data_IF_159089735788
#
_entry.id   IF_159089735788
#
_cell.length_a   1.000
_cell.length_b   1.000
_cell.length_c   1.000
_cell.angle_alpha   90.00
_cell.angle_beta   90.00
_cell.angle_gamma   90.00
#
_symmetry.space_group_name_H-M   'P 1'
#
loop_
_entity.id
_entity.type
_entity.pdbx_description
1 polymer ?
#
# COMPACT_ATOMS: atom_id res chain seq x y z
N UNK A 1 9.75 2.78 -8.87
CA UNK A 1 9.18 3.88 -10.02
C UNK A 1 8.71 5.03 -8.90
N UNK A 2 9.36 6.41 -8.93
CA UNK A 2 8.60 7.49 -8.07
C UNK A 2 7.59 8.02 -8.90
N UNK A 3 6.32 7.99 -8.01
CA UNK A 3 5.04 8.88 -8.63
C UNK A 3 4.58 9.86 -7.49
N UNK A 4 5.26 11.01 -7.65
CA UNK A 4 4.77 11.68 -7.59
C UNK A 4 3.80 12.55 -7.22
N UNK A 5 2.68 11.99 -7.06
CA UNK A 5 1.24 12.63 -7.50
C UNK A 5 1.30 14.31 -6.80
N UNK A 6 1.53 15.25 -8.23
CA UNK A 6 1.05 16.71 -7.41
C UNK A 6 -0.36 16.77 -6.69
N UNK A 7 -0.60 16.94 -5.73
CA UNK A 7 -1.96 17.35 -5.19
C UNK A 7 -2.21 18.73 -5.89
N UNK A 8 -3.26 18.98 -6.04
CA UNK A 8 -3.85 20.16 -6.54
C UNK A 8 -3.75 21.05 -5.31
N UNK A 9 -4.15 20.80 -4.03
CA UNK A 9 -4.41 21.25 -2.56
C UNK A 9 -3.02 21.40 -2.25
N UNK A 10 -1.37 21.41 -2.77
CA UNK A 10 -0.32 21.78 -2.26
C UNK A 10 0.01 23.28 -2.59
N UNK A 11 -0.67 23.65 -3.70
CA UNK A 11 -0.24 24.85 -3.78
C UNK A 11 -1.31 26.44 -3.28
N UNK A 12 -0.59 27.75 -2.97
CA UNK A 12 -1.07 28.50 -2.55
C UNK A 12 -1.85 29.53 -3.56
N UNK A 13 -2.71 30.52 -3.82
CA UNK A 13 -2.71 31.41 -4.52
C UNK A 13 -2.50 31.15 -6.46
N UNK A 14 -1.00 31.79 -6.00
CA UNK A 14 -0.52 32.12 -6.56
C UNK A 14 0.44 30.48 -8.04
N UNK A 15 -0.20 29.67 -7.34
CA UNK A 15 0.51 28.23 -7.94
C UNK A 15 1.81 27.50 -7.20
N UNK A 16 2.12 28.30 -6.40
CA UNK A 16 3.18 27.93 -5.83
C UNK A 16 3.10 26.81 -4.51
N UNK A 17 3.93 26.30 -4.92
CA UNK A 17 4.02 24.46 -3.71
C UNK A 17 4.22 25.04 -2.39
N UNK A 18 3.64 25.37 -1.41
CA UNK A 18 3.53 25.29 -0.21
C UNK A 18 3.98 23.92 0.47
N UNK A 19 3.25 22.26 0.16
CA UNK A 19 3.36 21.39 0.49
C UNK A 19 3.44 20.28 -0.54
N UNK A 20 4.58 19.97 -0.33
CA UNK A 20 5.10 18.62 -1.32
C UNK A 20 5.52 16.98 -0.78
N UNK A 21 4.57 16.80 0.03
CA UNK A 21 4.90 15.26 0.22
C UNK A 21 5.45 14.03 -1.10
N UNK A 22 6.46 13.41 -0.44
CA UNK A 22 6.61 12.47 -1.37
C UNK A 22 6.08 11.19 -0.93
N UNK A 23 5.25 10.47 -1.95
CA UNK A 23 4.62 9.29 -2.05
C UNK A 23 5.39 7.64 -2.35
N UNK A 24 5.31 7.29 -1.82
CA UNK A 24 5.89 5.52 -2.05
C UNK A 24 5.25 4.87 -2.11
N UNK A 25 5.24 3.78 -3.36
CA UNK A 25 4.49 2.69 -3.18
C UNK A 25 5.59 1.48 -2.65
N UNK A 26 5.02 0.85 -1.49
CA UNK A 26 5.77 -0.21 -1.34
C UNK A 26 5.25 -1.71 -1.28
N UNK A 27 5.50 -2.52 -1.82
CA UNK A 27 5.16 -3.94 -1.99
C UNK A 27 6.14 -5.03 -1.72
N UNK A 28 5.87 -5.88 -0.20
CA UNK A 28 6.42 -6.76 -0.60
C UNK A 28 5.74 -8.22 -0.13
N UNK A 29 6.05 -8.93 -0.95
CA UNK A 29 5.83 -10.29 -1.63
C UNK A 29 6.14 -11.07 -0.54
N UNK A 30 4.86 -12.44 -0.59
CA UNK A 30 5.25 -13.54 0.37
C UNK A 30 6.90 -14.32 -0.30
N UNK A 31 7.28 -15.24 0.83
CA UNK A 31 8.05 -15.39 1.19
C UNK A 31 8.63 -16.25 -0.82
N UNK A 32 7.56 -16.67 -1.13
CA UNK A 32 7.95 -18.08 -1.95
C UNK A 32 7.83 -17.31 -3.38
N UNK A 33 7.49 -16.05 -3.55
CA UNK A 33 7.41 -15.09 -4.40
C UNK A 33 8.52 -14.76 -4.18
N UNK A 34 9.10 -14.57 -3.02
CA UNK A 34 10.43 -14.10 -3.00
C UNK A 34 11.53 -14.67 -3.82
N UNK A 35 11.80 -16.13 -2.97
CA UNK A 35 12.07 -17.66 -3.64
C UNK A 35 12.58 -17.67 -5.16
N UNK A 36 11.18 -17.17 -5.92
CA UNK A 36 10.85 -17.66 -7.32
C UNK A 36 11.81 -16.15 -8.07
N UNK A 37 11.51 -15.12 -7.49
CA UNK A 37 12.43 -13.88 -8.01
C UNK A 37 14.16 -14.32 -7.50
N UNK A 38 14.74 -14.68 -6.84
CA UNK A 38 15.86 -15.43 -6.50
C UNK A 38 16.29 -15.95 -7.30
N UNK A 39 15.69 -17.31 -7.92
CA UNK A 39 16.14 -18.42 -8.61
C UNK A 39 15.69 -17.43 -10.12
N UNK A 40 14.83 -16.82 -10.34
CA UNK A 40 15.11 -16.03 -11.93
C UNK A 40 16.22 -15.17 -11.89
N UNK A 41 16.26 -14.18 -10.81
CA UNK A 41 17.42 -13.23 -10.91
C UNK A 41 19.02 -14.31 -11.20
N UNK A 42 19.35 -15.56 -10.20
CA UNK A 42 20.49 -16.32 -10.38
C UNK A 42 20.41 -17.00 -10.98
N UNK A 43 19.48 -17.65 -12.06
CA UNK A 43 18.84 -18.06 -13.83
C UNK A 43 19.58 -17.00 -14.79
N UNK A 44 18.80 -16.32 -14.50
CA UNK A 44 19.01 -15.20 -15.79
C UNK A 44 17.93 -15.42 -16.93
N UNK A 45 17.31 -16.88 -16.47
CA UNK A 45 15.91 -17.21 -17.11
C UNK A 45 14.90 -16.89 -16.91
N UNK A 46 13.79 -16.54 -17.53
CA UNK A 46 12.41 -16.44 -17.46
C UNK A 46 11.72 -17.63 -17.84
N UNK A 47 10.59 -18.24 -17.13
CA UNK A 47 10.04 -19.50 -17.46
C UNK A 47 9.09 -18.96 -18.34
N UNK A 48 9.61 -19.73 -19.46
CA UNK A 48 8.40 -19.78 -21.24
C UNK A 48 7.09 -20.11 -20.47
N UNK A 49 6.50 -21.12 -19.52
CA UNK A 49 5.08 -21.58 -18.92
C UNK A 49 4.92 -20.55 -18.42
N UNK A 50 3.87 -19.93 -18.32
CA UNK A 50 2.90 -19.37 -16.85
C UNK A 50 2.39 -20.08 -16.04
N UNK A 51 2.38 -20.06 -15.33
CA UNK A 51 1.52 -20.53 -14.15
C UNK A 51 0.72 -19.73 -13.79
N UNK A 52 -0.93 -19.73 -13.41
CA UNK A 52 -1.82 -18.92 -12.85
C UNK A 52 -2.70 -19.46 -11.68
N UNK A 53 -2.19 -19.21 -10.40
CA UNK A 53 -2.96 -20.04 -9.30
C UNK A 53 -4.31 -20.19 -9.20
N UNK A 54 -4.66 -21.19 -8.88
CA UNK A 54 -5.77 -21.49 -8.00
C UNK A 54 -6.47 -21.28 -7.03
N UNK A 55 -7.73 -20.93 -6.63
CA UNK A 55 -7.71 -20.75 -5.19
C UNK A 55 -7.31 -21.55 -4.45
N UNK A 56 -7.59 -23.25 -4.56
CA UNK A 56 -6.91 -23.60 -3.76
C UNK A 56 -5.68 -24.37 -3.96
N UNK A 57 -4.66 -23.71 -4.77
CA UNK A 57 -3.31 -23.48 -4.42
C UNK A 57 -2.69 -22.21 -3.35
N UNK A 58 -3.24 -21.46 -2.96
CA UNK A 58 -3.30 -20.61 -2.02
C UNK A 58 -4.23 -21.69 -0.67
N UNK A 59 -2.94 -21.69 0.12
CA UNK A 59 -3.31 -22.57 1.14
C UNK A 59 -3.13 -21.80 2.57
N UNK A 60 -2.34 -20.77 2.99
CA UNK A 60 -2.28 -19.51 4.23
C UNK A 60 -2.26 -18.66 3.70
N UNK A 61 -1.84 -17.62 4.60
CA UNK A 61 -1.74 -16.18 4.60
C UNK A 61 -2.90 -15.41 4.56
N UNK A 62 -2.18 -13.85 4.34
CA UNK A 62 -3.01 -12.90 4.48
C UNK A 62 -2.40 -11.68 4.18
N UNK A 63 -3.11 -10.79 3.89
CA UNK A 63 -2.50 -9.17 3.44
C UNK A 63 -3.06 -7.83 4.04
N UNK A 64 -1.63 -7.28 4.34
CA UNK A 64 -1.50 -6.44 5.09
C UNK A 64 -1.18 -4.98 3.83
N UNK A 65 -2.54 -4.30 4.07
CA UNK A 65 -2.71 -3.26 3.17
C UNK A 65 -2.95 -1.85 4.27
N UNK A 66 -2.14 -1.12 3.64
CA UNK A 66 -2.49 0.21 4.43
C UNK A 66 -1.00 1.25 4.17
N UNK A 67 -1.05 2.10 4.74
CA UNK A 67 -0.56 3.69 4.56
C UNK A 67 0.16 4.11 5.91
N UNK A 68 1.50 4.24 5.34
CA UNK A 68 2.46 4.30 6.91
C UNK A 68 2.63 6.13 6.23
N UNK A 69 2.43 6.64 7.27
CA UNK A 69 2.37 8.70 7.07
C UNK A 69 3.65 8.84 8.12
N UNK A 70 4.40 9.39 7.41
CA UNK A 70 5.56 9.55 8.27
C UNK A 70 6.28 11.18 8.18
N UNK A 71 7.33 11.64 9.08
CA UNK A 71 7.76 12.72 8.99
C UNK A 71 6.96 13.87 9.79
N UNK A 72 6.12 13.34 10.93
CA UNK A 72 5.30 14.67 11.37
C UNK A 72 5.95 14.85 12.58
N UNK A 73 5.28 15.58 14.16
CA UNK A 73 5.53 15.83 14.63
C UNK A 73 5.64 14.71 15.69
N UNK A 74 4.42 13.65 15.42
CA UNK A 74 5.09 12.39 16.05
C UNK A 74 5.31 11.21 15.90
N UNK A 75 6.17 11.38 14.61
CA UNK A 75 6.92 10.56 14.77
C UNK A 75 6.45 9.89 12.88
N UNK A 76 6.16 8.85 13.22
CA UNK A 76 5.09 7.60 12.15
C UNK A 76 3.81 7.29 12.74
N UNK A 77 2.90 7.15 11.91
CA UNK A 77 1.62 6.33 11.90
C UNK A 77 1.24 5.33 10.80
N UNK A 78 1.44 4.38 10.99
CA UNK A 78 0.30 3.06 10.25
C UNK A 78 -0.98 2.95 10.62
N UNK A 79 -1.82 3.20 9.42
CA UNK A 79 -3.11 2.87 9.46
C UNK A 79 -3.19 2.13 7.80
N UNK A 80 -3.75 0.87 8.28
CA UNK A 80 -3.85 -0.43 7.63
C UNK A 80 -5.00 -1.54 7.88
N UNK A 81 -5.40 -2.48 7.35
CA UNK A 81 -5.88 -3.58 7.47
C UNK A 81 -5.55 -4.73 7.35
N UNK A 82 -5.94 -5.48 7.52
CA UNK A 82 -5.57 -6.97 8.16
C UNK A 82 -6.12 -8.19 7.80
N UNK A 83 -6.40 -8.99 6.78
CA UNK A 83 -7.20 -9.88 5.96
C UNK A 83 -6.42 -11.10 5.86
N UNK A 84 -6.91 -12.34 6.15
CA UNK A 84 -6.66 -13.36 6.10
C UNK A 84 -7.21 -14.30 5.01
N UNK A 85 -7.11 -15.54 4.52
CA UNK A 85 -7.13 -15.83 3.35
C UNK A 85 -8.37 -16.61 3.79
N UNK A 86 -8.45 -17.05 5.19
CA UNK A 86 -9.83 -17.99 5.75
C UNK A 86 -10.93 -16.69 5.72
N UNK A 87 -10.81 -15.64 5.88
CA UNK A 87 -12.13 -14.43 6.11
C UNK A 87 -12.19 -14.07 4.73
N UNK A 88 -11.14 -14.08 3.66
CA UNK A 88 -11.65 -13.89 2.60
C UNK A 88 -12.47 -14.70 1.99
N UNK A 89 -12.00 -16.17 2.52
CA UNK A 89 -12.81 -17.09 1.29
C UNK A 89 -13.86 -17.28 2.17
N UNK A 90 -14.38 -17.08 3.56
CA UNK A 90 -15.85 -16.84 4.33
C UNK A 90 -16.64 -16.02 3.43
N UNK A 91 -16.04 -15.13 3.10
CA UNK A 91 -17.28 -14.34 2.79
C UNK A 91 -17.08 -14.32 1.24
N UNK A 92 -16.13 -14.65 0.04
CA UNK A 92 -16.33 -15.02 -1.15
C UNK A 92 -15.46 -16.38 -1.36
N UNK A 93 -15.86 -17.80 -1.63
CA UNK A 93 -15.22 -18.69 -1.31
C UNK A 93 -13.91 -18.75 -2.15
N UNK A 94 -13.91 -18.16 -3.64
CA UNK A 94 -12.74 -18.25 -4.60
C UNK A 94 -11.96 -16.84 -4.26
N UNK A 95 -12.33 -15.98 -3.75
CA UNK A 95 -11.27 -15.19 -3.29
C UNK A 95 -9.87 -14.93 -2.53
N UNK A 96 -8.74 -14.58 -2.66
CA UNK A 96 -7.73 -13.98 -1.61
C UNK A 96 -7.78 -12.68 -1.44
N UNK A 97 -7.33 -12.52 -0.25
CA UNK A 97 -7.12 -11.45 0.60
C UNK A 97 -6.86 -10.17 0.02
N UNK A 98 -5.92 -10.18 -0.69
CA UNK A 98 -5.51 -8.89 -1.61
C UNK A 98 -6.35 -8.17 -3.03
N UNK A 99 -7.01 -9.93 -3.64
CA UNK A 99 -8.57 -9.78 -4.21
C UNK A 99 -9.14 -8.93 -3.59
N UNK A 100 -9.66 -9.18 -3.06
CA UNK A 100 -10.55 -9.02 -1.63
C UNK A 100 -10.98 -7.42 -0.90
N UNK A 101 -9.26 -7.02 -1.13
CA UNK A 101 -9.33 -6.05 -0.49
C UNK A 101 -9.27 -4.64 -1.30
N UNK A 102 -8.60 -5.14 -2.44
CA UNK A 102 -8.16 -4.51 -3.65
C UNK A 102 -9.72 -3.74 -4.68
N UNK A 103 -10.64 -4.83 -4.51
CA UNK A 103 -11.89 -4.73 -5.22
C UNK A 103 -12.99 -4.44 -4.40
N UNK A 104 -12.69 -4.31 -3.20
CA UNK A 104 -13.99 -3.55 -2.03
C UNK A 104 -13.50 -2.26 -2.27
N UNK A 105 -12.49 -1.62 -2.52
CA UNK A 105 -12.27 -0.18 -2.90
C UNK A 105 -13.20 0.52 -4.47
N UNK A 106 -12.94 -0.75 -5.59
CA UNK A 106 -13.70 -0.66 -6.81
C UNK A 106 -15.37 -0.74 -6.71
N UNK A 107 -16.23 -1.65 -5.65
CA UNK A 107 -17.33 -1.77 -5.09
C UNK A 107 -17.51 -0.33 -4.63
N UNK A 108 -17.02 0.20 -3.98
CA UNK A 108 -17.35 1.67 -2.96
C UNK A 108 -16.90 2.62 -4.33
N UNK A 109 -16.43 2.59 -4.67
CA UNK A 109 -16.38 3.89 -6.14
C UNK A 109 -17.51 3.37 -6.79
N UNK A 110 -17.94 2.10 -7.29
CA UNK A 110 -18.96 2.11 -7.87
C UNK A 110 -20.54 2.44 -7.52
N UNK A 111 -20.86 1.82 -5.67
CA UNK A 111 -21.80 2.86 -4.84
C UNK A 111 -21.83 4.08 -5.56
N UNK A 112 -20.86 4.58 -4.55
CA UNK A 112 -20.65 5.92 -4.85
C UNK A 112 -21.26 6.82 -6.37
N UNK A 113 -20.28 6.44 -6.47
CA UNK A 113 -20.89 6.77 -8.45
C UNK A 113 -22.54 6.54 -8.72
N UNK A 114 -23.09 5.66 -8.12
CA UNK A 114 -24.63 5.38 -8.08
C UNK A 114 -25.30 6.41 -7.58
N UNK A 115 -24.64 6.32 -6.31
CA UNK A 115 -25.23 7.45 -5.80
C UNK A 115 -24.98 9.01 -5.76
N UNK A 116 -24.22 9.34 -6.51
CA UNK A 116 -23.87 10.60 -7.34
C UNK A 116 -23.61 10.75 -9.00
N UNK A 117 -25.13 10.86 -9.31
CA UNK A 117 -24.62 10.59 -10.80
C UNK A 117 -24.89 12.21 -11.41
N UNK A 118 -24.58 13.22 -10.78
CA UNK A 118 -24.18 14.04 -11.69
C UNK A 118 -23.40 14.90 -11.74
N UNK A 119 -22.27 14.05 -10.59
CA UNK A 119 -20.44 14.62 -10.24
C UNK A 119 -19.84 14.80 -12.09
N UNK A 120 -20.38 13.94 -12.85
CA UNK A 120 -19.27 13.90 -13.57
C UNK A 120 -17.86 13.22 -13.55
N UNK A 121 -17.09 13.54 -13.96
CA UNK A 121 -15.84 12.56 -13.75
C UNK A 121 -15.30 13.10 -12.57
N UNK A 122 -14.63 12.20 -11.36
CA UNK A 122 -14.06 12.82 -10.26
C UNK A 122 -13.13 11.60 -10.07
N UNK A 123 -12.03 12.16 -9.39
CA UNK A 123 -10.66 11.29 -8.92
C UNK A 123 -10.90 10.46 -8.15
N UNK A 124 -10.56 9.35 -6.87
CA UNK A 124 -10.51 8.84 -5.96
C UNK A 124 -10.62 9.77 -4.98
N UNK A 125 -9.47 10.71 -4.56
CA UNK A 125 -9.26 11.92 -3.79
C UNK A 125 -10.48 12.80 -3.50
N UNK A 126 -11.28 12.90 -4.14
CA UNK A 126 -12.60 14.15 -4.71
C UNK A 126 -13.82 13.12 -3.89
N UNK A 127 -13.51 12.20 -3.84
CA UNK A 127 -15.02 11.17 -3.39
C UNK A 127 -15.01 11.37 -1.61
N UNK A 128 -16.61 11.39 -1.09
CA UNK A 128 -16.54 10.86 0.24
C UNK A 128 -15.81 9.77 0.87
N UNK A 129 -14.67 9.85 1.40
CA UNK A 129 -13.96 8.71 1.92
C UNK A 129 -15.09 7.72 3.46
N UNK A 130 -15.55 8.93 3.76
CA UNK A 130 -16.38 7.87 5.15
C UNK A 130 -17.65 7.08 4.12
N UNK A 131 -17.84 7.48 3.14
CA UNK A 131 -19.03 6.28 2.40
C UNK A 131 -18.05 5.55 2.16
N UNK A 132 -17.32 5.67 1.32
CA UNK A 132 -16.31 5.05 0.50
C UNK A 132 -15.92 3.63 1.86
N UNK A 133 -15.59 4.03 2.38
CA UNK A 133 -14.99 3.12 3.88
C UNK A 133 -15.96 2.42 4.62
N UNK A 134 -17.51 2.61 4.20
CA UNK A 134 -18.60 2.51 4.93
C UNK A 134 -19.05 1.11 3.91
N UNK A 135 -18.88 1.39 2.86
CA UNK A 135 -18.87 -0.33 2.06
C UNK A 135 -18.43 -0.84 1.60
N UNK A 136 -16.93 -0.15 1.71
CA UNK A 136 -15.12 -1.13 1.70
C UNK A 136 -15.00 -2.15 3.58
N UNK A 137 -15.43 -1.79 4.37
CA UNK A 137 -15.04 -2.14 5.78
C UNK A 137 -15.11 -3.69 5.97
N UNK A 138 -16.68 -3.75 5.38
CA UNK A 138 -16.77 -5.39 5.77
C UNK A 138 -15.89 -6.59 4.63
N UNK A 139 -15.20 -5.75 3.98
CA UNK A 139 -14.16 -6.47 3.52
C UNK A 139 -12.36 -6.56 3.77
N UNK A 140 -12.23 -5.66 4.54
CA UNK A 140 -11.23 -5.15 4.54
C UNK A 140 -10.12 -5.69 6.00
N UNK A 141 -11.41 -6.51 6.54
CA UNK A 141 -10.69 -7.38 7.99
C UNK A 141 -10.62 -6.67 8.57
N UNK A 142 -9.48 -6.82 9.77
CA UNK A 142 -9.26 -5.79 10.95
C UNK A 142 -8.76 -4.81 10.44
N UNK A 143 -9.20 -3.50 10.81
CA UNK A 143 -8.45 -2.03 10.73
C UNK A 143 -7.76 -1.73 11.89
N UNK A 144 -6.41 -1.39 11.78
CA UNK A 144 -5.42 -0.92 13.29
C UNK A 144 -4.96 0.60 12.84
N UNK A 145 -4.58 1.50 13.49
CA UNK A 145 -4.11 2.45 13.53
C UNK A 145 -3.18 2.68 14.69
N UNK A 146 -1.75 2.85 14.50
CA UNK A 146 -1.13 2.97 15.52
C UNK A 146 0.37 4.07 15.20
N UNK A 147 0.56 4.42 16.49
CA UNK A 147 1.71 5.34 15.93
C UNK A 147 3.02 4.55 16.50
N UNK A 148 4.15 4.76 15.91
CA UNK A 148 5.62 4.32 16.25
C UNK A 148 6.40 5.27 15.75
N UNK A 149 7.33 5.06 16.91
CA UNK A 149 8.88 5.88 16.92
C UNK A 149 9.91 5.43 15.86
N UNK A 150 9.24 4.54 15.32
CA UNK A 150 10.19 3.85 14.49
C UNK A 150 10.44 4.67 13.25
N UNK A 151 11.96 5.07 12.81
CA UNK A 151 12.47 5.00 11.54
C UNK A 151 13.29 4.65 10.62
N UNK A 152 13.31 4.72 9.38
CA UNK A 152 14.05 3.99 8.64
C UNK A 152 15.86 3.20 8.85
N UNK A 153 15.90 4.31 9.84
CA UNK A 153 17.58 4.09 10.75
C UNK A 153 17.44 3.03 11.88
N UNK A 154 16.25 2.86 12.45
CA UNK A 154 16.06 2.48 13.59
C UNK A 154 16.46 0.75 13.24
N UNK A 155 17.65 0.54 14.02
CA UNK A 155 18.26 -0.93 14.22
C UNK A 155 18.97 -1.35 13.12
N UNK A 156 18.85 -0.32 12.04
CA UNK A 156 19.59 -0.40 11.17
C UNK A 156 21.28 -0.89 11.43
N UNK A 157 21.71 -2.11 10.32
CA UNK A 157 23.46 -2.63 10.86
C UNK A 157 23.67 -1.90 9.52
N UNK A 158 24.18 -1.00 9.39
CA UNK A 158 24.90 -0.50 8.72
C UNK A 158 26.53 -1.14 8.57
N UNK A 159 26.84 -1.34 6.73
CA UNK A 159 27.85 -1.93 7.17
C UNK A 159 28.83 -0.92 6.31
N UNK A 160 28.26 -0.04 5.39
CA UNK A 160 28.74 1.34 5.04
C UNK A 160 28.02 2.26 4.93
N UNK A 161 29.01 3.11 5.61
CA UNK A 161 28.01 4.50 6.76
C UNK A 161 27.51 5.89 5.56
N UNK A 162 28.52 5.79 4.10
CA UNK A 162 28.09 6.40 3.07
C UNK A 162 27.01 6.37 2.46
N UNK A 163 25.81 6.45 2.86
CA UNK A 163 24.42 5.96 2.17
C UNK A 163 23.34 6.75 3.15
N UNK A 164 24.05 7.14 4.07
CA UNK A 164 22.90 7.41 5.51
C UNK A 164 22.78 8.68 5.70
N UNK A 165 21.58 9.21 5.43
CA UNK A 165 21.44 10.68 5.87
C UNK A 165 20.74 10.71 7.29
N UNK A 166 21.83 11.28 8.89
CA UNK A 166 21.58 11.00 10.16
C UNK A 166 20.68 12.55 9.94
N UNK A 167 20.87 13.67 9.76
CA UNK A 167 20.15 14.95 9.65
C UNK A 167 18.49 14.54 9.64
N UNK A 168 18.20 14.02 8.31
CA UNK A 168 17.08 13.56 8.55
C UNK A 168 16.24 12.46 8.81
N UNK A 169 16.13 11.44 9.31
CA UNK A 169 15.84 10.13 9.12
C UNK A 169 14.94 9.84 7.91
N UNK A 170 13.92 10.61 7.86
CA UNK A 170 12.73 10.36 6.92
C UNK A 170 13.70 10.53 5.17
N UNK A 171 14.30 11.24 4.99
CA UNK A 171 15.25 11.26 3.60
C UNK A 171 14.78 9.93 3.02
N UNK A 172 14.49 10.26 1.49
CA UNK A 172 13.82 8.61 1.29
C UNK A 172 15.99 7.59 0.78
N UNK A 173 16.87 8.57 0.98
CA UNK A 173 17.93 7.78 1.10
C UNK A 173 18.12 6.43 1.97
N UNK A 174 17.32 6.89 2.94
CA UNK A 174 17.33 6.20 4.32
C UNK A 174 16.23 4.62 3.84
N UNK A 175 15.75 5.00 3.09
CA UNK A 175 14.36 3.85 2.75
C UNK A 175 14.94 2.88 1.84
N UNK A 176 16.67 3.14 1.49
CA UNK A 176 16.88 2.28 0.67
C UNK A 176 17.58 1.43 1.75
N UNK A 177 17.84 0.10 0.99
CA UNK A 177 18.52 -1.03 1.20
C UNK A 177 19.62 -1.20 0.38
N UNK A 178 20.49 -0.74 1.27
CA UNK A 178 22.29 -0.83 0.67
C UNK A 178 23.20 -2.39 1.01
#
# INVERSE_FOLDING_TARGET
RRHSFPTRRSSDLDGRAVYRPTCHYAYHPCNDAILSLHEINGSGILPENKHILTADEIVSGGDDLGVLLYGHAKGAMWYGSRLSIAEARALAPYQNATGMQVTSAVLAAMVWVAENPNMGFVEADEMDHVRCLAVQRPYLGQIEAHYTDWTPLSHRINRFASDQDDSDPWQFINFLAT
#
